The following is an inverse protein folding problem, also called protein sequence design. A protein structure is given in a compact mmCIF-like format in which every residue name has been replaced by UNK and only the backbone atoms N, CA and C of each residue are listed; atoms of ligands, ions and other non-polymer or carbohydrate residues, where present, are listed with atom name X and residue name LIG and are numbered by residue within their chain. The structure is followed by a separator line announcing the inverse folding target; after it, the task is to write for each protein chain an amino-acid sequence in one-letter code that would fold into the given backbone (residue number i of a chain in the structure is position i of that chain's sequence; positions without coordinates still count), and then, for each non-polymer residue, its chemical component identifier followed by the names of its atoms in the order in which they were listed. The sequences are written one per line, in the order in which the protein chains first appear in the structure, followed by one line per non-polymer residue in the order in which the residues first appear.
data_IF_034126270412
#
_entry.id   IF_034126270412
#
_cell.length_a   1.000
_cell.length_b   1.000
_cell.length_c   1.000
_cell.angle_alpha   90.00
_cell.angle_beta   90.00
_cell.angle_gamma   90.00
#
_symmetry.space_group_name_H-M   'P 1'
#
loop_
_entity.id
_entity.type
_entity.pdbx_description
1 polymer ?
#
# COMPACT_ATOMS: atom_id res chain seq x y z
N UNK A 1 49.58 4.51 3.40
CA UNK A 1 49.37 5.41 4.51
C UNK A 1 48.23 6.73 3.96
N UNK A 2 47.43 6.90 3.53
CA UNK A 2 46.43 7.87 3.33
C UNK A 2 44.98 7.62 3.85
N UNK A 3 44.50 8.80 4.45
CA UNK A 3 43.24 8.56 5.30
C UNK A 3 42.06 8.61 4.71
N UNK A 4 40.73 8.65 4.97
CA UNK A 4 39.85 9.43 5.06
C UNK A 4 39.02 10.85 4.45
N UNK A 5 37.89 10.48 3.28
CA UNK A 5 36.52 11.35 4.40
C UNK A 5 35.62 10.00 3.99
N UNK A 6 34.71 9.82 5.44
CA UNK A 6 33.81 9.48 5.45
C UNK A 6 32.54 10.63 5.20
N UNK A 7 32.13 9.74 4.46
CA UNK A 7 30.93 10.70 4.05
C UNK A 7 29.55 11.22 5.18
N UNK A 8 30.19 12.16 5.64
CA UNK A 8 29.39 12.54 6.60
C UNK A 8 27.80 13.12 6.17
N UNK A 9 27.04 13.23 7.06
CA UNK A 9 25.71 13.53 6.76
C UNK A 9 25.76 15.26 6.40
N UNK A 10 25.32 15.80 5.78
CA UNK A 10 25.39 17.28 5.67
C UNK A 10 24.68 17.63 7.10
N UNK A 11 25.57 19.09 7.88
CA UNK A 11 24.87 19.79 8.64
C UNK A 11 23.43 20.16 8.53
N UNK A 12 22.78 20.49 9.52
CA UNK A 12 21.53 20.73 9.09
C UNK A 12 20.95 22.48 8.81
N UNK A 13 22.27 23.35 8.78
CA UNK A 13 22.19 24.79 7.63
C UNK A 13 22.42 24.50 6.31
N UNK A 14 22.01 23.35 5.78
CA UNK A 14 22.58 22.68 4.54
C UNK A 14 21.03 21.71 4.01
N UNK A 15 20.54 21.66 4.75
CA UNK A 15 19.29 20.88 4.72
C UNK A 15 18.43 22.06 3.80
N UNK A 16 17.84 21.99 2.66
CA UNK A 16 16.49 23.16 1.78
C UNK A 16 15.86 22.50 2.86
N UNK A 17 14.55 23.51 3.52
CA UNK A 17 13.40 23.09 4.40
C UNK A 17 12.86 23.30 3.10
N UNK A 18 12.46 21.79 2.57
CA UNK A 18 11.47 21.56 1.32
C UNK A 18 11.36 20.20 1.21
N UNK A 19 12.06 19.27 1.29
CA UNK A 19 11.50 18.14 1.52
C UNK A 19 10.71 17.23 2.73
N UNK A 20 9.91 17.75 2.90
CA UNK A 20 8.90 16.68 3.83
C UNK A 20 8.66 16.08 2.67
N UNK A 21 8.65 14.38 2.72
CA UNK A 21 7.86 13.55 2.18
C UNK A 21 6.51 13.60 2.26
N UNK A 22 6.16 14.56 1.53
CA UNK A 22 4.44 15.01 1.45
C UNK A 22 4.31 14.03 -0.21
N UNK A 23 5.09 13.32 -0.39
CA UNK A 23 4.51 12.39 -1.51
C UNK A 23 3.08 11.63 -1.03
N UNK A 24 1.96 12.26 -1.47
CA UNK A 24 0.81 12.23 -1.16
C UNK A 24 0.63 11.39 -2.97
N UNK A 25 0.91 10.11 -2.96
CA UNK A 25 1.08 9.41 -4.36
C UNK A 25 -0.64 9.34 -4.20
N UNK A 26 -1.24 9.97 -5.31
CA UNK A 26 -2.32 10.08 -5.85
C UNK A 26 -2.37 8.66 -6.69
N UNK A 27 -2.90 7.58 -5.78
CA UNK A 27 -3.22 6.64 -6.02
C UNK A 27 -4.96 6.49 -6.49
N UNK A 28 -5.28 7.26 -7.88
CA UNK A 28 -6.66 7.21 -8.48
C UNK A 28 -6.90 5.77 -8.64
N UNK A 29 -5.36 5.02 -9.52
CA UNK A 29 -5.81 4.15 -10.10
C UNK A 29 -5.42 3.22 -9.87
N UNK A 30 -5.16 2.87 -8.07
CA UNK A 30 -4.86 1.37 -7.81
C UNK A 30 -6.43 0.58 -7.61
N UNK A 31 -7.66 0.75 -8.13
CA UNK A 31 -8.90 -0.01 -7.43
C UNK A 31 -8.63 -0.46 -6.55
N UNK A 32 -9.45 -1.73 -6.20
CA UNK A 32 -10.47 -1.76 -5.26
C UNK A 32 -8.81 -2.59 -4.09
N UNK A 33 -9.33 -2.44 -2.71
CA UNK A 33 -8.38 -3.15 -2.00
C UNK A 33 -8.26 -4.85 -1.24
N UNK A 34 -7.43 -5.79 -1.37
CA UNK A 34 -8.18 -7.16 -0.77
C UNK A 34 -7.85 -7.17 0.07
N UNK A 35 -8.49 -8.06 1.09
CA UNK A 35 -7.80 -8.57 2.76
C UNK A 35 -7.44 -9.97 2.47
N UNK A 36 -6.17 -10.63 2.91
CA UNK A 36 -6.29 -11.96 2.35
C UNK A 36 -6.07 -12.41 3.92
N UNK A 37 -6.23 -13.93 3.59
CA UNK A 37 -6.41 -14.90 5.21
C UNK A 37 -5.68 -14.49 6.36
N UNK A 38 -4.06 -14.08 6.04
CA UNK A 38 -3.09 -13.66 7.11
C UNK A 38 -3.72 -12.29 7.84
N UNK A 39 -4.96 -11.61 7.65
CA UNK A 39 -4.96 -10.40 8.19
C UNK A 39 -4.13 -9.13 7.46
N UNK A 40 -3.28 -9.69 6.43
CA UNK A 40 -2.80 -8.37 5.19
C UNK A 40 -3.68 -7.88 4.02
N UNK A 41 -3.04 -6.81 4.19
CA UNK A 41 -4.10 -5.74 2.85
C UNK A 41 -3.29 -5.92 1.31
N UNK A 42 -3.53 -6.24 0.90
CA UNK A 42 -3.13 -6.04 -0.80
C UNK A 42 -4.02 -5.72 -1.98
N UNK A 43 -3.24 -5.48 -2.96
CA UNK A 43 -3.79 -4.50 -4.08
C UNK A 43 -4.35 -5.49 -5.59
N UNK A 44 -4.62 -5.53 -6.02
CA UNK A 44 -5.04 -6.27 -7.57
C UNK A 44 -4.05 -5.31 -8.46
N UNK A 45 -2.88 -6.15 -9.03
CA UNK A 45 -1.94 -5.73 -9.50
C UNK A 45 -2.13 -5.49 -11.20
N UNK A 46 -3.05 -6.12 -11.33
CA UNK A 46 -3.86 -5.96 -13.22
C UNK A 46 -4.77 -4.79 -12.89
N UNK A 47 -5.05 -4.51 -12.16
CA UNK A 47 -6.76 -3.44 -12.03
C UNK A 47 -6.75 -2.73 -13.58
N UNK A 48 -5.73 -2.04 -13.83
CA UNK A 48 -5.86 -0.71 -14.64
C UNK A 48 -6.26 -1.76 -16.05
N UNK A 49 -5.69 -3.09 -16.21
CA UNK A 49 -5.75 -3.15 -17.44
C UNK A 49 -7.10 -4.17 -17.66
N UNK A 50 -7.78 -4.59 -16.67
CA UNK A 50 -9.16 -5.20 -16.70
C UNK A 50 -9.75 -4.61 -17.32
N UNK A 51 -10.83 -5.29 -18.09
CA UNK A 51 -12.60 -3.83 -18.82
C UNK A 51 -13.08 -4.24 -17.77
N UNK A 52 -14.53 -3.51 -17.96
CA UNK A 52 -15.26 -2.62 -17.15
C UNK A 52 -16.01 -4.24 -17.10
N UNK A 53 -16.16 -4.99 -17.54
CA UNK A 53 -17.20 -5.89 -17.11
C UNK A 53 -16.07 -7.20 -16.32
N UNK A 54 -15.13 -7.19 -16.33
CA UNK A 54 -14.03 -8.34 -15.27
C UNK A 54 -13.98 -7.09 -14.27
N UNK A 55 -14.04 -5.89 -14.21
CA UNK A 55 -13.80 -4.89 -12.94
C UNK A 55 -15.31 -5.13 -12.16
N UNK A 56 -16.61 -5.08 -12.96
CA UNK A 56 -17.07 -5.31 -12.06
C UNK A 56 -18.05 -6.66 -11.39
N UNK A 57 -17.26 -7.87 -11.96
CA UNK A 57 -17.45 -9.22 -11.49
C UNK A 57 -16.16 -9.23 -10.25
N UNK A 58 -15.31 -8.80 -10.65
CA UNK A 58 -14.18 -8.93 -9.70
C UNK A 58 -14.81 -7.96 -7.75
N UNK A 59 -15.12 -6.67 -8.61
CA UNK A 59 -15.70 -6.33 -7.12
C UNK A 59 -16.72 -6.96 -6.35
N UNK A 60 -18.05 -7.56 -7.28
CA UNK A 60 -18.83 -7.93 -6.40
C UNK A 60 -18.64 -9.41 -5.31
N UNK A 61 -17.35 -10.42 -5.94
CA UNK A 61 -16.98 -11.37 -5.62
C UNK A 61 -16.08 -10.50 -4.75
N UNK A 62 -14.82 -9.99 -4.74
CA UNK A 62 -13.94 -8.97 -3.39
C UNK A 62 -15.06 -8.92 -2.94
N UNK A 63 -16.14 -7.86 -2.55
CA UNK A 63 -16.54 -7.14 -1.65
C UNK A 63 -17.31 -8.52 -0.29
N UNK A 64 -17.90 -9.73 -1.41
CA UNK A 64 -18.03 -10.92 -0.25
C UNK A 64 -17.02 -11.02 0.23
N UNK A 65 -15.57 -11.46 0.09
CA UNK A 65 -14.93 -12.23 0.46
C UNK A 65 -14.16 -11.40 1.32
N UNK A 66 -13.94 -10.32 0.88
CA UNK A 66 -13.45 -9.49 2.14
C UNK A 66 -14.22 -9.14 3.02
N UNK A 67 -15.73 -9.01 3.66
CA UNK A 67 -16.67 -9.12 4.24
C UNK A 67 -16.10 -10.53 4.88
N UNK A 68 -15.95 -11.37 4.47
CA UNK A 68 -16.05 -13.02 5.46
C UNK A 68 -14.71 -13.31 6.11
N UNK A 69 -13.39 -12.83 4.79
CA UNK A 69 -12.44 -12.39 5.85
C UNK A 69 -12.03 -11.66 7.01
N UNK A 70 -12.81 -10.41 6.80
CA UNK A 70 -12.78 -9.40 8.07
C UNK A 70 -13.62 -10.37 9.31
N UNK A 71 -14.37 -10.47 8.95
CA UNK A 71 -15.47 -11.11 9.99
C UNK A 71 -14.40 -12.44 11.21
N UNK A 72 -14.10 -13.39 9.63
CA UNK A 72 -12.86 -14.74 10.83
C UNK A 72 -11.62 -13.52 11.25
N UNK A 73 -11.57 -12.45 10.93
CA UNK A 73 -10.19 -12.04 11.53
C UNK A 73 -10.78 -11.53 12.74
N UNK A 74 -11.79 -10.43 13.09
CA UNK A 74 -12.34 -9.82 14.25
C UNK A 74 -12.73 -11.25 15.09
N UNK A 75 -13.33 -12.13 14.69
CA UNK A 75 -13.79 -13.08 15.30
C UNK A 75 -12.42 -14.02 16.18
N UNK A 76 -11.38 -14.16 15.44
CA UNK A 76 -10.16 -14.67 15.88
C UNK A 76 -9.20 -13.41 17.02
N UNK A 77 -9.64 -12.65 16.50
CA UNK A 77 -8.60 -11.27 17.69
C UNK A 77 -9.57 -11.38 18.71
N UNK A 78 -11.03 -11.52 19.09
CA UNK A 78 -11.69 -11.50 20.43
C UNK A 78 -11.50 -12.64 21.07
N UNK A 79 -10.62 -13.81 20.54
CA UNK A 79 -10.41 -14.74 21.31
C UNK A 79 -8.99 -14.80 22.26
#
# INVERSE_FOLDING_TARGET
TQSTPVLGLPAPSDAQPGQEPNNVIKLDHLGPMVVNSDGTISRIANWQNMSQIEKDRSLRLLAKRNNLRMENLRSQDLQ
#
